data_IF_338017970341
#
_entry.id   IF_338017970341
#
_cell.length_a   1.000
_cell.length_b   1.000
_cell.length_c   1.000
_cell.angle_alpha   90.00
_cell.angle_beta   90.00
_cell.angle_gamma   90.00
#
_symmetry.space_group_name_H-M   'P 1'
#
loop_
_entity.id
_entity.type
_entity.pdbx_description
1 polymer ?
#
# COMPACT_ATOMS: atom_id res chain seq x y z
N UNK A 1 14.02 -10.48 -5.52
CA UNK A 1 13.46 -9.58 -6.24
C UNK A 1 12.48 -8.15 -5.74
N UNK A 2 12.25 -7.42 -6.60
CA UNK A 2 10.97 -6.46 -5.72
C UNK A 2 10.50 -5.78 -7.22
N UNK A 3 9.35 -5.55 -7.13
CA UNK A 3 8.21 -5.29 -8.61
C UNK A 3 8.48 -4.21 -9.03
N UNK A 4 9.70 -3.30 -8.71
CA UNK A 4 10.06 -2.23 -9.43
C UNK A 4 11.30 -2.45 -9.83
N UNK A 5 12.33 -3.69 -9.86
CA UNK A 5 13.32 -3.99 -10.31
C UNK A 5 13.46 -4.05 -11.73
N UNK A 6 14.20 -3.29 -12.59
CA UNK A 6 14.20 -3.88 -14.17
C UNK A 6 14.27 -2.04 -14.97
N UNK A 7 15.15 -2.05 -15.79
CA UNK A 7 15.23 -0.69 -16.61
C UNK A 7 16.82 -0.22 -16.54
N UNK A 8 17.19 0.41 -17.34
CA UNK A 8 18.59 0.92 -17.59
C UNK A 8 18.57 2.26 -17.09
N UNK A 9 19.20 2.72 -16.51
CA UNK A 9 19.27 3.96 -15.72
C UNK A 9 17.90 4.02 -14.14
N UNK A 10 17.82 4.99 -14.07
CA UNK A 10 16.70 5.73 -12.99
C UNK A 10 15.79 5.98 -13.67
N UNK A 11 14.89 4.81 -14.19
CA UNK A 11 13.49 4.97 -14.20
C UNK A 11 12.76 4.81 -13.25
N UNK A 12 11.89 5.91 -13.23
CA UNK A 12 10.50 6.36 -12.79
C UNK A 12 9.76 5.01 -12.74
N UNK A 13 9.09 4.38 -11.97
CA UNK A 13 8.10 3.59 -11.43
C UNK A 13 6.58 3.74 -12.61
N UNK A 14 6.68 3.30 -13.65
CA UNK A 14 5.50 3.11 -14.29
C UNK A 14 4.69 2.26 -13.65
N UNK A 15 4.39 1.61 -12.71
CA UNK A 15 3.88 1.21 -12.21
C UNK A 15 3.03 1.81 -10.65
N UNK A 16 2.22 1.18 -10.63
CA UNK A 16 1.61 1.92 -8.71
C UNK A 16 2.78 1.34 -7.58
N UNK A 17 3.03 2.34 -6.47
CA UNK A 17 4.08 1.81 -5.61
C UNK A 17 3.64 0.68 -4.67
N UNK A 18 4.54 -0.31 -4.77
CA UNK A 18 4.10 -1.14 -4.33
C UNK A 18 5.40 -1.56 -3.36
N UNK A 19 5.03 -3.15 -2.28
CA UNK A 19 6.08 -3.33 -1.17
C UNK A 19 6.66 -4.46 -2.25
N UNK A 20 7.93 -5.16 -1.82
CA UNK A 20 8.60 -6.07 -2.81
C UNK A 20 7.34 -7.74 -2.75
N UNK A 21 5.96 -7.70 -2.10
CA UNK A 21 5.29 -8.71 -2.08
C UNK A 21 3.80 -8.28 -3.34
N UNK A 22 3.50 -6.98 -3.66
CA UNK A 22 3.00 -6.36 -4.15
C UNK A 22 1.95 -6.14 -3.68
N UNK A 23 2.04 -5.73 -2.23
CA UNK A 23 0.87 -5.06 -1.64
C UNK A 23 1.17 -3.00 -1.33
N UNK A 24 0.21 -2.40 -1.73
CA UNK A 24 0.37 -1.03 -2.66
C UNK A 24 0.30 -0.33 -1.20
N UNK A 25 1.36 0.80 -1.55
CA UNK A 25 2.04 1.74 -0.70
C UNK A 25 1.48 2.82 -0.02
N UNK A 26 0.67 3.68 -1.11
CA UNK A 26 0.06 5.25 -1.40
C UNK A 26 -1.02 4.51 -1.41
N UNK A 27 -1.58 5.28 0.18
CA UNK A 27 -3.32 5.42 0.59
C UNK A 27 -4.00 3.85 0.42
N UNK A 28 -3.72 2.84 0.52
CA UNK A 28 -4.03 1.27 0.87
C UNK A 28 -4.76 1.25 2.25
N UNK A 29 -5.73 1.22 2.67
CA UNK A 29 -6.23 0.37 3.65
C UNK A 29 -6.05 -1.01 4.22
N UNK A 30 -4.81 -1.43 4.84
CA UNK A 30 -4.20 -2.88 4.92
C UNK A 30 -5.13 -3.63 6.05
N UNK A 31 -6.06 -2.97 6.77
CA UNK A 31 -6.56 -3.10 7.98
C UNK A 31 -8.11 -3.85 7.44
N UNK A 32 -8.77 -5.23 7.30
CA UNK A 32 -9.64 -5.92 6.63
C UNK A 32 -10.53 -6.24 7.87
N UNK A 33 -10.75 -6.87 9.21
CA UNK A 33 -11.04 -7.39 9.90
C UNK A 33 -12.78 -6.80 10.12
N UNK A 34 -13.51 -7.36 9.91
CA UNK A 34 -14.50 -7.34 10.01
C UNK A 34 -15.06 -7.35 11.61
N UNK A 35 -14.67 -8.63 12.39
CA UNK A 35 -15.22 -8.70 13.65
C UNK A 35 -15.10 -7.26 14.84
N UNK A 36 -13.72 -7.17 14.47
CA UNK A 36 -13.42 -5.61 15.29
C UNK A 36 -13.49 -4.20 14.86
N UNK A 37 -14.09 -3.97 13.50
CA UNK A 37 -14.39 -2.95 12.98
C UNK A 37 -15.71 -2.25 13.73
N UNK A 38 -16.48 -2.95 14.04
CA UNK A 38 -17.78 -2.63 15.12
C UNK A 38 -17.42 -2.10 16.69
N UNK A 39 -16.40 -2.31 16.91
CA UNK A 39 -15.62 -1.43 18.01
C UNK A 39 -14.90 -0.34 18.27
N UNK A 40 -15.06 0.31 16.57
CA UNK A 40 -14.43 1.07 16.59
C UNK A 40 -15.06 2.53 16.60
N UNK A 41 -15.22 3.28 17.41
CA UNK A 41 -16.13 4.59 17.58
C UNK A 41 -15.84 5.71 16.30
N UNK A 42 -14.57 5.68 16.32
CA UNK A 42 -13.96 7.00 15.29
C UNK A 42 -12.49 6.33 14.67
N UNK A 43 -12.29 6.99 13.06
CA UNK A 43 -11.17 6.49 12.54
C UNK A 43 -10.13 7.70 12.54
N UNK A 44 -8.80 7.57 12.13
CA UNK A 44 -8.33 8.44 12.37
C UNK A 44 -8.11 9.13 10.88
N UNK A 45 -8.44 10.48 11.00
CA UNK A 45 -8.62 11.61 9.75
C UNK A 45 -6.71 11.45 9.05
N UNK A 46 -7.34 11.50 8.06
CA UNK A 46 -5.98 11.66 6.56
C UNK A 46 -5.65 12.83 6.95
N UNK A 47 -4.27 13.47 7.70
CA UNK A 47 -3.53 14.74 7.17
C UNK A 47 -3.14 14.97 5.94
#
# INVERSE_FOLDING_TARGET
DHPHGGGEGRTGEGRVPVSPWGTPTKGYRTRRNKRTTTMIVQRRQKR
#
